data_IF_825108387729
#
_entry.id   IF_825108387729
#
_cell.length_a   1.000
_cell.length_b   1.000
_cell.length_c   1.000
_cell.angle_alpha   90.00
_cell.angle_beta   90.00
_cell.angle_gamma   90.00
#
_symmetry.space_group_name_H-M   'P 1'
#
loop_
_entity.id
_entity.type
_entity.pdbx_description
1 polymer ?
#
# COMPACT_ATOMS: atom_id res chain seq x y z
N UNK A 1 12.79 0.23 7.99
CA UNK A 1 12.14 -1.10 8.72
C UNK A 1 13.28 -1.91 9.06
N UNK A 2 13.44 -2.88 9.84
CA UNK A 2 14.01 -3.54 10.72
C UNK A 2 14.00 -4.94 9.99
N UNK A 3 15.02 -5.85 9.77
CA UNK A 3 15.46 -7.17 9.12
C UNK A 3 13.99 -7.92 9.91
N UNK A 4 13.84 -8.11 11.09
CA UNK A 4 12.49 -9.08 11.38
C UNK A 4 11.34 -8.37 10.42
N UNK A 5 11.24 -7.08 10.08
CA UNK A 5 9.75 -7.27 9.82
C UNK A 5 9.93 -6.88 8.02
N UNK A 6 11.11 -6.86 7.70
CA UNK A 6 11.04 -7.38 6.01
C UNK A 6 11.15 -8.77 5.65
N UNK A 7 11.61 -9.88 7.07
CA UNK A 7 11.97 -11.34 6.81
C UNK A 7 10.07 -11.61 6.73
N UNK A 8 9.29 -10.97 7.60
CA UNK A 8 7.68 -11.69 7.72
C UNK A 8 6.83 -11.32 6.81
N UNK A 9 7.65 -9.73 6.06
CA UNK A 9 6.68 -9.34 4.61
C UNK A 9 6.98 -9.85 3.66
N UNK A 10 8.33 -10.59 3.34
CA UNK A 10 8.82 -11.80 2.20
C UNK A 10 7.88 -13.13 2.56
N UNK A 11 7.82 -13.52 3.76
CA UNK A 11 6.92 -14.47 3.73
C UNK A 11 5.42 -14.40 3.40
N UNK A 12 5.04 -13.27 3.76
CA UNK A 12 3.49 -12.43 3.36
C UNK A 12 3.02 -12.28 1.77
N UNK A 13 4.32 -12.25 1.07
CA UNK A 13 4.59 -12.01 -0.44
C UNK A 13 4.64 -13.33 -0.88
N UNK A 14 5.99 -13.89 -0.74
CA UNK A 14 5.96 -15.84 -1.31
C UNK A 14 4.75 -16.49 -0.75
N UNK A 15 3.77 -16.36 0.29
CA UNK A 15 2.71 -17.23 0.16
C UNK A 15 1.58 -16.88 -0.57
N UNK A 16 1.43 -15.15 -1.07
CA UNK A 16 0.35 -14.68 -2.01
C UNK A 16 0.82 -15.56 -3.55
N UNK A 17 2.49 -15.31 -3.79
CA UNK A 17 2.85 -16.08 -5.63
C UNK A 17 2.84 -17.26 -5.25
N UNK A 18 2.62 -18.43 -3.72
CA UNK A 18 2.35 -19.27 -4.28
C UNK A 18 0.51 -19.67 -3.69
N UNK A 19 -0.17 -18.96 -3.99
CA UNK A 19 -1.63 -18.94 -3.95
C UNK A 19 -2.94 -19.68 -2.89
N UNK A 20 -1.25 -18.83 -1.79
CA UNK A 20 -2.05 -19.29 0.03
C UNK A 20 -2.55 -18.43 0.39
N UNK A 21 -2.75 -16.81 -0.09
CA UNK A 21 -3.41 -16.11 0.17
C UNK A 21 -3.26 -15.35 1.44
N UNK A 22 -1.92 -16.23 2.36
CA UNK A 22 -1.56 -15.55 3.80
C UNK A 22 -0.11 -15.97 3.86
N UNK A 23 0.75 -15.50 4.69
CA UNK A 23 2.01 -15.74 4.97
C UNK A 23 1.85 -17.22 4.92
N UNK A 24 3.29 -17.39 4.16
CA UNK A 24 3.89 -18.89 4.26
C UNK A 24 4.29 -18.92 5.66
N UNK A 25 4.29 -20.45 6.43
CA UNK A 25 4.47 -20.40 7.58
C UNK A 25 5.93 -20.89 7.82
N UNK A 26 6.45 -20.60 9.54
CA UNK A 26 8.16 -20.73 9.04
C UNK A 26 8.57 -22.07 8.84
N UNK A 27 8.23 -22.95 8.80
CA UNK A 27 8.28 -24.34 8.39
C UNK A 27 7.93 -24.69 6.98
N UNK A 28 6.88 -23.98 6.34
CA UNK A 28 6.86 -24.35 5.32
C UNK A 28 7.21 -23.27 4.08
N UNK A 29 8.20 -22.22 4.85
CA UNK A 29 9.72 -21.63 4.35
C UNK A 29 10.59 -22.77 4.50
N UNK A 30 11.02 -23.25 5.73
CA UNK A 30 12.55 -23.89 5.40
C UNK A 30 11.82 -25.34 4.57
N UNK A 31 11.13 -26.01 4.58
CA UNK A 31 10.29 -26.79 3.71
C UNK A 31 10.76 -26.53 1.98
N UNK A 32 10.35 -25.75 1.66
CA UNK A 32 10.04 -24.71 0.80
C UNK A 32 12.01 -24.14 0.24
N UNK A 33 12.65 -23.98 0.83
CA UNK A 33 13.63 -23.46 0.54
C UNK A 33 15.04 -24.86 0.75
N UNK A 34 14.19 -25.76 1.28
CA UNK A 34 15.21 -26.74 1.14
C UNK A 34 14.70 -27.61 -0.32
N UNK A 35 13.15 -27.80 -0.26
CA UNK A 35 13.07 -28.05 -2.19
C UNK A 35 13.76 -27.47 -3.35
N UNK A 36 13.94 -26.10 -3.49
CA UNK A 36 14.60 -25.39 -3.72
C UNK A 36 16.12 -25.23 -4.39
N UNK A 37 16.11 -25.73 -3.33
CA UNK A 37 18.14 -25.93 -3.05
C UNK A 37 18.44 -27.70 -4.02
N UNK A 38 17.63 -28.61 -2.79
CA UNK A 38 17.79 -30.10 -3.61
C UNK A 38 17.50 -30.76 -4.69
N UNK A 39 17.08 -29.57 -5.39
CA UNK A 39 16.19 -29.77 -7.31
C UNK A 39 17.31 -29.43 -8.33
N UNK A 40 18.58 -28.32 -7.66
CA UNK A 40 19.61 -28.22 -8.89
C UNK A 40 20.41 -29.02 -8.88
N UNK A 41 20.80 -29.33 -10.24
CA UNK A 41 21.98 -30.26 -11.26
C UNK A 41 23.05 -29.82 -10.36
N UNK A 42 23.74 -29.63 -9.62
CA UNK A 42 25.32 -29.56 -8.60
C UNK A 42 24.76 -28.93 -6.76
N UNK A 43 25.71 -30.83 -6.79
CA UNK A 43 25.80 -30.64 -4.92
C UNK A 43 26.62 -29.39 -4.21
N UNK A 44 25.83 -28.59 -4.62
CA UNK A 44 27.03 -27.16 -4.03
C UNK A 44 25.66 -26.35 -3.02
N UNK A 45 26.08 -26.52 -1.65
CA UNK A 45 25.25 -25.79 -0.68
C UNK A 45 24.37 -26.62 -0.36
N UNK A 46 24.38 -27.68 0.92
CA UNK A 46 23.63 -28.16 1.66
C UNK A 46 23.20 -26.84 2.53
N UNK A 47 23.17 -25.96 2.19
CA UNK A 47 22.88 -24.56 3.41
C UNK A 47 21.45 -24.69 3.68
N UNK A 48 20.79 -25.42 4.56
CA UNK A 48 19.85 -25.56 5.40
C UNK A 48 20.00 -24.37 6.66
N UNK A 49 18.86 -23.79 5.95
CA UNK A 49 18.09 -22.52 7.88
C UNK A 49 17.05 -23.48 8.61
N UNK A 50 17.14 -23.25 10.05
CA UNK A 50 16.53 -24.22 10.52
C UNK A 50 15.14 -23.96 11.04
N UNK A 51 13.70 -23.60 10.94
CA UNK A 51 12.57 -22.90 11.74
C UNK A 51 13.27 -22.06 12.89
N UNK A 52 14.06 -22.78 14.16
CA UNK A 52 14.63 -22.10 15.34
C UNK A 52 15.24 -20.79 14.98
N UNK A 53 15.87 -21.21 13.84
CA UNK A 53 17.07 -19.57 13.47
C UNK A 53 16.06 -18.98 12.76
N UNK A 54 14.73 -19.07 12.45
CA UNK A 54 14.06 -18.32 11.50
C UNK A 54 13.63 -17.36 12.89
N UNK A 55 13.14 -18.01 13.44
CA UNK A 55 12.31 -17.47 14.72
C UNK A 55 13.04 -16.44 15.38
N UNK A 56 14.12 -16.86 15.76
CA UNK A 56 14.88 -16.04 16.35
C UNK A 56 15.32 -14.24 15.63
N UNK A 57 15.03 -14.66 14.44
CA UNK A 57 15.48 -13.45 13.85
C UNK A 57 14.17 -12.70 13.45
N UNK A 58 12.92 -13.38 12.98
CA UNK A 58 11.41 -12.64 13.23
C UNK A 58 11.55 -12.73 14.54
N UNK A 59 11.83 -12.88 16.12
CA UNK A 59 11.21 -12.12 17.10
C UNK A 59 12.49 -11.23 17.27
N UNK A 60 13.42 -10.93 16.71
CA UNK A 60 14.49 -10.10 16.71
C UNK A 60 15.60 -10.01 18.02
N UNK A 61 16.04 -11.18 18.26
CA UNK A 61 16.61 -12.04 18.86
C UNK A 61 17.89 -12.09 18.12
N UNK A 62 17.63 -12.35 17.40
CA UNK A 62 19.28 -12.35 15.98
C UNK A 62 19.29 -11.15 14.95
N UNK A 63 19.33 -9.72 15.71
CA UNK A 63 19.47 -8.95 14.81
C UNK A 63 20.22 -8.74 13.07
N UNK A 64 21.36 -9.21 13.21
CA UNK A 64 22.54 -10.06 12.02
C UNK A 64 22.60 -11.11 11.83
N UNK A 65 22.44 -11.25 10.32
CA UNK A 65 22.33 -12.38 9.85
C UNK A 65 24.16 -12.91 9.00
N UNK A 66 24.47 -13.92 9.45
CA UNK A 66 25.18 -14.25 8.77
C UNK A 66 25.57 -14.30 7.03
N UNK A 67 26.60 -13.98 6.27
CA UNK A 67 26.50 -13.59 5.20
C UNK A 67 26.08 -14.91 4.07
N UNK A 68 26.54 -16.20 4.58
CA UNK A 68 26.00 -17.36 4.17
C UNK A 68 24.46 -17.80 3.95
N UNK A 69 23.64 -17.39 5.64
CA UNK A 69 21.85 -17.54 5.36
C UNK A 69 21.37 -16.27 4.59
N UNK A 70 22.32 -15.01 4.82
CA UNK A 70 21.65 -13.67 3.62
C UNK A 70 21.68 -14.16 2.31
N UNK A 71 22.70 -14.73 1.90
CA UNK A 71 22.50 -15.45 0.16
C UNK A 71 21.50 -16.41 0.13
N UNK A 72 21.49 -17.27 1.09
CA UNK A 72 20.05 -18.07 0.85
C UNK A 72 19.25 -17.37 0.54
N UNK A 73 18.47 -16.37 1.95
CA UNK A 73 17.33 -16.22 1.73
C UNK A 73 16.94 -15.11 0.58
N UNK A 74 18.16 -14.50 0.12
CA UNK A 74 18.10 -13.11 -0.97
C UNK A 74 17.62 -14.22 -2.29
N UNK A 75 19.00 -15.14 -2.20
CA UNK A 75 18.36 -16.10 -3.65
C UNK A 75 17.23 -16.98 -3.66
N UNK A 76 16.51 -17.57 -2.51
CA UNK A 76 14.90 -17.70 -2.09
C UNK A 76 14.20 -16.64 -2.72
N UNK A 77 13.90 -15.61 -1.58
CA UNK A 77 12.82 -14.37 -1.84
C UNK A 77 13.54 -13.47 -3.47
N UNK A 78 14.24 -13.89 -3.99
CA UNK A 78 14.45 -13.34 -5.03
C UNK A 78 14.84 -11.25 -5.18
N UNK A 79 15.22 -11.96 -4.28
CA UNK A 79 15.76 -9.87 -3.25
C UNK A 79 17.65 -10.10 -3.39
N UNK A 80 17.38 -8.56 -3.34
CA UNK A 80 19.19 -8.20 -3.03
C UNK A 80 19.45 -8.38 -1.82
N UNK A 81 20.91 -9.07 -1.75
CA UNK A 81 21.60 -9.64 -0.12
C UNK A 81 21.41 -7.90 0.83
N UNK A 82 21.42 -7.14 0.01
CA UNK A 82 21.25 -5.36 0.82
C UNK A 82 20.03 -5.26 1.17
N UNK A 83 19.13 -5.87 0.81
CA UNK A 83 17.73 -5.50 1.25
C UNK A 83 17.62 -6.51 2.54
N UNK A 84 17.82 -7.36 3.18
CA UNK A 84 18.08 -8.40 4.19
C UNK A 84 19.09 -7.86 5.38
N UNK A 85 19.13 -6.29 5.87
CA UNK A 85 20.01 -5.43 6.93
C UNK A 85 18.74 -4.21 7.19
N UNK A 86 18.70 -3.86 8.38
CA UNK A 86 18.28 -2.82 8.98
C UNK A 86 18.10 -1.76 8.34
N UNK A 87 17.64 -1.08 7.86
CA UNK A 87 17.01 0.49 6.93
C UNK A 87 18.29 1.22 8.28
N UNK A 88 19.09 2.04 7.38
CA UNK A 88 19.29 3.09 8.56
C UNK A 88 18.23 4.23 8.83
N UNK A 89 18.43 4.98 9.40
CA UNK A 89 17.61 6.09 10.72
C UNK A 89 17.52 7.13 9.03
N UNK A 90 16.26 7.17 9.13
CA UNK A 90 15.78 7.87 8.06
C UNK A 90 16.02 7.61 6.67
N UNK A 91 16.02 6.06 6.59
CA UNK A 91 16.03 5.52 5.39
C UNK A 91 14.17 5.63 5.09
N UNK A 92 13.60 6.24 3.73
CA UNK A 92 12.84 6.33 2.59
C UNK A 92 13.06 5.20 1.55
N UNK A 93 11.64 5.27 1.16
CA UNK A 93 11.87 4.39 -0.07
C UNK A 93 11.67 5.37 -1.55
N UNK A 94 11.31 6.33 -1.05
CA UNK A 94 11.07 6.99 -1.66
C UNK A 94 12.09 8.04 -1.87
N UNK A 95 12.06 9.08 -3.23
CA UNK A 95 13.43 9.90 -3.19
C UNK A 95 12.99 11.18 -2.36
N UNK A 96 13.21 11.14 -1.10
CA UNK A 96 13.24 12.25 0.08
C UNK A 96 14.59 13.18 -0.09
N UNK A 97 15.07 14.43 -0.96
CA UNK A 97 15.86 15.32 -1.24
C UNK A 97 15.10 16.02 0.28
N UNK A 98 16.57 16.41 0.86
CA UNK A 98 16.51 17.42 2.22
C UNK A 98 16.14 18.71 2.03
N UNK A 99 16.20 18.72 0.66
CA UNK A 99 15.96 20.01 -0.74
C UNK A 99 14.45 20.53 -0.20
N UNK A 100 13.39 19.62 -0.08
CA UNK A 100 12.43 19.67 -0.53
C UNK A 100 11.53 20.16 1.11
N UNK A 101 11.09 21.34 0.90
CA UNK A 101 9.96 21.86 1.79
C UNK A 101 8.64 20.81 2.42
N UNK A 102 7.76 21.21 3.13
CA UNK A 102 7.05 20.19 3.75
C UNK A 102 6.26 20.55 2.38
N UNK A 103 5.70 21.34 1.42
CA UNK A 103 4.73 21.91 0.65
C UNK A 103 5.37 20.93 -0.37
N UNK A 104 6.48 20.65 -1.06
CA UNK A 104 6.88 19.90 -1.91
C UNK A 104 6.36 18.35 -1.54
N UNK A 105 6.80 17.76 -0.67
CA UNK A 105 5.65 16.40 0.27
C UNK A 105 4.59 16.34 0.37
N UNK A 106 3.79 17.45 0.30
CA UNK A 106 2.39 17.24 0.29
C UNK A 106 2.00 17.32 -0.73
N UNK A 107 2.81 17.96 -2.14
CA UNK A 107 2.37 17.60 -3.30
C UNK A 107 2.43 16.53 -4.25
N UNK A 108 3.62 16.13 -3.78
CA UNK A 108 3.80 14.84 -4.02
C UNK A 108 2.95 13.48 -3.79
N UNK A 109 2.61 13.57 -2.51
CA UNK A 109 1.44 12.85 -1.80
C UNK A 109 0.35 13.10 -2.33
N UNK A 110 -0.15 14.23 -3.19
CA UNK A 110 -1.49 14.53 -3.91
C UNK A 110 -1.53 14.18 -5.25
N UNK A 111 -0.45 14.47 -5.57
CA UNK A 111 -0.28 13.27 -7.38
C UNK A 111 -0.06 11.52 -7.05
N UNK A 112 0.55 11.86 -6.43
CA UNK A 112 0.77 9.91 -6.06
C UNK A 112 -0.93 9.36 -5.66
N UNK A 113 -1.52 10.35 -4.81
CA UNK A 113 -3.11 9.94 -4.30
C UNK A 113 -3.90 9.70 -5.59
N UNK A 114 -3.85 10.59 -6.37
CA UNK A 114 -4.51 11.27 -7.94
C UNK A 114 -4.32 9.97 -8.50
N UNK A 115 -3.41 8.99 -9.06
CA UNK A 115 -3.00 8.08 -9.48
C UNK A 115 -3.60 6.62 -8.76
N UNK A 116 -3.87 6.54 -7.57
CA UNK A 116 -4.32 5.72 -7.11
C UNK A 116 -6.03 6.02 -7.30
N UNK A 117 -6.45 6.83 -7.31
CA UNK A 117 -7.96 6.91 -7.34
C UNK A 117 -8.42 7.42 -9.14
N UNK A 118 -7.73 6.89 -9.97
CA UNK A 118 -7.73 6.98 -11.20
C UNK A 118 -9.29 6.52 -11.85
N UNK A 119 -10.27 5.59 -10.71
CA UNK A 119 -11.70 5.28 -10.95
C UNK A 119 -12.47 6.51 -10.62
N UNK A 120 -12.10 6.70 -9.93
CA UNK A 120 -13.21 8.49 -9.05
C UNK A 120 -12.08 9.73 -10.10
N UNK A 121 -12.84 9.85 -11.62
CA UNK A 121 -12.21 11.28 -12.08
C UNK A 121 -12.30 12.04 -11.40
N UNK A 122 -13.40 12.53 -10.67
CA UNK A 122 -14.14 13.82 -9.83
C UNK A 122 -12.34 13.77 -8.63
N UNK A 123 -12.52 13.10 -7.85
CA UNK A 123 -11.35 12.93 -6.68
C UNK A 123 -10.42 13.27 -7.64
N UNK A 124 -9.97 12.64 -8.46
CA UNK A 124 -8.10 12.86 -8.81
C UNK A 124 -8.17 14.01 -9.46
N UNK A 125 -9.36 14.11 -9.96
CA UNK A 125 -9.05 16.07 -10.64
C UNK A 125 -8.94 17.02 -9.41
N UNK A 126 -9.43 17.07 -8.50
CA UNK A 126 -9.46 17.36 -7.04
C UNK A 126 -8.01 17.52 -6.46
N UNK A 127 -7.96 16.06 -6.47
CA UNK A 127 -6.07 15.69 -5.79
C UNK A 127 -5.08 16.36 -6.69
N UNK A 128 -5.23 16.40 -8.16
CA UNK A 128 -4.12 16.95 -9.02
C UNK A 128 -4.81 18.72 -9.12
N UNK A 129 -5.87 19.31 -8.70
CA UNK A 129 -5.78 20.67 -8.78
C UNK A 129 -5.31 21.37 -7.62
N UNK A 130 -5.25 20.45 -6.26
CA UNK A 130 -4.79 20.57 -5.58
C UNK A 130 -3.15 20.99 -5.36
N UNK A 131 -2.51 19.90 -5.76
CA UNK A 131 -0.87 19.23 -6.05
C UNK A 131 -0.38 21.06 -7.20
N UNK A 132 -1.63 21.69 -7.82
CA UNK A 132 -1.21 22.64 -8.63
C UNK A 132 -1.20 24.12 -8.10
N UNK A 133 -1.83 23.89 -7.26
CA UNK A 133 -1.44 24.99 -6.04
C UNK A 133 -0.47 25.54 -5.73
N UNK A 134 0.05 26.56 -5.70
CA UNK A 134 1.09 27.38 -5.25
C UNK A 134 1.10 27.36 -4.07
N UNK A 135 0.50 26.92 -2.68
CA UNK A 135 0.06 26.79 -1.33
C UNK A 135 -0.60 25.65 -1.04
N UNK A 136 -0.55 24.61 -1.47
CA UNK A 136 -1.34 23.32 -0.99
C UNK A 136 -1.71 23.22 0.21
N UNK A 137 -0.82 23.39 1.48
CA UNK A 137 -0.97 23.44 2.65
C UNK A 137 -2.19 24.60 3.20
N UNK A 138 -2.35 25.03 2.69
CA UNK A 138 -3.15 26.55 2.59
C UNK A 138 -4.73 25.84 2.42
N UNK A 139 -4.75 25.33 1.26
CA UNK A 139 -5.94 24.87 0.64
C UNK A 139 -6.71 24.12 2.05
N UNK A 140 -5.76 23.09 3.04
CA UNK A 140 -6.41 22.04 3.47
C UNK A 140 -6.36 22.43 4.39
N UNK A 141 -5.78 23.35 5.50
CA UNK A 141 -5.95 24.52 6.26
C UNK A 141 -7.72 25.42 6.17
N UNK A 142 -8.21 25.91 5.21
CA UNK A 142 -9.38 26.00 4.70
C UNK A 142 -10.57 24.86 4.79
N UNK A 143 -10.55 23.85 4.34
CA UNK A 143 -11.01 22.79 4.84
C UNK A 143 -11.07 22.71 5.78
N UNK A 144 -10.43 22.36 6.48
CA UNK A 144 -10.50 22.18 8.09
C UNK A 144 -11.61 23.20 8.40
N UNK A 145 -11.26 24.57 8.54
CA UNK A 145 -11.99 25.17 9.04
C UNK A 145 -13.25 25.37 8.29
N UNK A 146 -13.84 25.14 6.93
CA UNK A 146 -14.87 25.00 6.76
C UNK A 146 -15.91 23.57 7.11
N UNK A 147 -14.98 22.59 7.22
CA UNK A 147 -15.88 21.06 8.20
C UNK A 147 -15.99 21.50 9.52
N UNK A 148 -15.34 22.91 10.29
CA UNK A 148 -15.63 23.00 11.78
C UNK A 148 -16.83 23.67 11.56
N UNK A 149 -17.52 24.60 10.54
CA UNK A 149 -18.08 25.62 10.21
C UNK A 149 -19.80 24.96 9.63
N UNK A 150 -20.71 24.43 10.81
CA UNK A 150 -21.68 23.41 10.36
C UNK A 150 -22.46 24.07 9.33
N UNK A 151 -23.06 23.08 8.09
CA UNK A 151 -23.71 23.34 7.09
C UNK A 151 -23.06 24.37 6.13
N UNK A 152 -21.57 24.94 6.37
CA UNK A 152 -21.16 26.04 5.33
C UNK A 152 -20.75 24.87 4.27
N UNK A 153 -19.90 23.42 4.31
CA UNK A 153 -19.34 22.33 3.34
C UNK A 153 -20.41 22.65 2.54
N UNK A 154 -22.10 21.96 2.77
CA UNK A 154 -23.18 21.74 1.69
C UNK A 154 -23.53 22.73 1.11
N UNK A 155 -23.96 24.14 1.90
CA UNK A 155 -24.01 25.24 1.14
C UNK A 155 -22.73 25.82 0.20
N UNK A 156 -21.77 25.59 0.23
CA UNK A 156 -20.64 26.19 -0.66
C UNK A 156 -20.54 24.83 -1.87
N UNK A 157 -21.25 23.56 -1.25
CA UNK A 157 -21.40 22.56 -2.44
C UNK A 157 -22.70 23.21 -3.40
N UNK A 158 -23.51 23.10 -2.85
CA UNK A 158 -24.77 24.14 -3.57
C UNK A 158 -24.60 25.38 -4.19
N UNK A 159 -23.88 26.33 -3.99
CA UNK A 159 -23.32 27.24 -4.83
C UNK A 159 -22.19 26.74 -5.76
N UNK A 160 -21.00 26.11 -5.45
CA UNK A 160 -20.04 25.99 -6.51
C UNK A 160 -20.29 24.68 -7.52
N UNK A 161 -21.26 24.02 -7.33
CA UNK A 161 -21.70 22.79 -7.80
C UNK A 161 -23.23 22.77 -8.14
N UNK A 162 -23.79 23.68 -8.67
CA UNK A 162 -25.18 23.46 -8.67
C UNK A 162 -26.14 22.15 -9.42
N UNK A 163 -25.10 21.83 -10.55
CA UNK A 163 -25.76 20.89 -11.21
C UNK A 163 -25.43 19.57 -10.60
N UNK A 164 -24.46 19.07 -9.88
CA UNK A 164 -24.28 17.74 -9.31
C UNK A 164 -25.66 17.31 -8.14
N UNK A 165 -26.28 18.69 -7.67
CA UNK A 165 -27.29 18.77 -6.89
C UNK A 165 -28.75 17.93 -7.41
N UNK A 166 -28.87 18.52 -9.13
CA UNK A 166 -29.93 17.82 -10.13
C UNK A 166 -30.19 16.70 -10.24
N UNK A 167 -29.10 16.08 -10.20
CA UNK A 167 -28.80 14.49 -10.59
C UNK A 167 -29.14 14.04 -9.81
N UNK A 168 -28.63 14.16 -8.15
CA UNK A 168 -29.25 13.48 -7.28
C UNK A 168 -31.09 13.09 -6.70
N UNK A 169 -31.83 14.40 -7.35
CA UNK A 169 -32.85 14.25 -7.83
C UNK A 169 -33.97 13.78 -8.30
N UNK A 170 -33.08 13.72 -9.64
CA UNK A 170 -33.79 13.37 -11.44
C UNK A 170 -33.56 11.70 -10.67
N UNK A 171 -32.87 10.75 -9.93
CA UNK A 171 -32.65 9.58 -10.08
C UNK A 171 -34.05 9.36 -8.77
N UNK A 172 -34.59 10.10 -8.26
CA UNK A 172 -35.52 9.91 -7.47
C UNK A 172 -37.26 9.45 -8.13
N UNK A 173 -37.54 9.80 -9.57
CA UNK A 173 -38.37 10.26 -10.00
C UNK A 173 -38.68 9.15 -10.99
N UNK A 174 -38.96 7.92 -11.08
CA UNK A 174 -39.39 6.78 -12.14
C UNK A 174 -40.89 6.46 -11.38
N UNK A 175 -42.14 6.99 -11.72
CA UNK A 175 -43.17 6.10 -11.26
C UNK A 175 -43.47 4.73 -12.11
N UNK A 176 -43.69 4.01 -11.12
CA UNK A 176 -44.17 2.70 -11.21
C UNK A 176 -45.74 2.52 -11.81
N UNK A 177 -45.28 2.73 -13.37
CA UNK A 177 -46.50 2.19 -14.12
C UNK A 177 -46.52 0.51 -14.13
N UNK A 178 -47.08 0.12 -13.21
CA UNK A 178 -47.95 -1.11 -13.36
C UNK A 178 -49.21 -1.73 -14.10
N UNK A 179 -49.79 -1.49 -15.28
CA UNK A 179 -50.74 -1.61 -15.95
C UNK A 179 -51.03 -3.41 -16.07
N UNK A 180 -52.16 -3.45 -16.31
CA UNK A 180 -52.87 -4.72 -16.35
C UNK A 180 -52.85 -6.03 -16.26
N UNK A 181 -54.03 -6.60 -15.26
CA UNK A 181 -54.75 -7.59 -16.03
C UNK A 181 -55.46 -8.60 -14.71
N UNK A 182 -56.89 -9.12 -14.78
CA UNK A 182 -57.72 -10.04 -15.14
C UNK A 182 -57.28 -11.06 -14.09
N UNK A 183 -58.83 -11.84 -14.08
CA UNK A 183 -59.35 -13.08 -13.31
C UNK A 183 -59.96 -12.03 -12.27
N UNK A 184 -61.78 -12.65 -11.48
CA UNK A 184 -62.50 -13.45 -11.85
C UNK A 184 -64.12 -13.06 -11.61
#
# INVERSE_FOLDING_TARGET
>A
MKLKDKIRYLREVEGNLRGLNRAMTQQELVGAIQQQNGTGKKKASKATISQSYLSQIESGARPHLTNTTRLLLAKFFQVHPGYLVDDPEGYHSELISDLRTAEDKLDLWLVGGAERFRRDPALCQALLALANHSDSRRCFLLIESILETPALLDRLFHVLRPDESSVAAATQTLPSKAGKRSTK
#
